data_IF_806728990743
#
_entry.id   IF_806728990743
#
_cell.length_a   1.000
_cell.length_b   1.000
_cell.length_c   1.000
_cell.angle_alpha   90.00
_cell.angle_beta   90.00
_cell.angle_gamma   90.00
#
_symmetry.space_group_name_H-M   'P 1'
#
loop_
_entity.id
_entity.type
_entity.pdbx_description
1 polymer ?
#
# COMPACT_ATOMS: atom_id res chain seq x y z
N UNK A 1 -0.03 61.53 7.85
CA UNK A 1 0.89 60.05 8.42
C UNK A 1 -0.05 58.94 7.77
N UNK A 2 0.48 58.54 6.25
CA UNK A 2 -0.50 57.15 6.66
C UNK A 2 0.84 55.79 6.55
N UNK A 3 0.94 55.07 7.65
CA UNK A 3 2.21 53.76 7.22
C UNK A 3 1.40 52.64 6.65
N UNK A 4 2.03 52.37 5.65
CA UNK A 4 1.22 50.98 4.80
C UNK A 4 1.91 49.91 5.87
N UNK A 5 1.01 49.22 5.98
CA UNK A 5 1.16 47.37 7.09
C UNK A 5 1.43 46.71 5.66
N UNK A 6 2.70 46.34 5.77
CA UNK A 6 3.27 45.15 4.48
C UNK A 6 2.74 44.37 5.10
N UNK A 7 1.49 43.59 5.14
CA UNK A 7 1.10 41.96 5.34
C UNK A 7 2.19 40.74 4.62
N UNK A 8 2.98 40.50 5.34
CA UNK A 8 3.92 39.20 4.78
C UNK A 8 3.28 37.77 5.09
N UNK A 9 2.46 37.55 4.10
CA UNK A 9 1.64 36.24 3.84
C UNK A 9 3.39 35.55 3.55
N UNK A 10 3.31 34.58 4.55
CA UNK A 10 4.39 33.22 4.39
C UNK A 10 3.85 32.32 3.50
N UNK A 11 3.67 32.54 2.59
CA UNK A 11 3.48 31.18 1.56
C UNK A 11 4.08 29.87 2.24
N UNK A 12 3.45 29.05 3.23
CA UNK A 12 3.62 27.57 3.45
C UNK A 12 3.82 26.74 2.55
N UNK A 13 5.00 26.63 1.52
CA UNK A 13 5.37 25.64 0.83
C UNK A 13 4.82 23.92 1.98
N UNK A 14 3.82 23.52 1.55
CA UNK A 14 3.80 21.89 1.96
C UNK A 14 4.13 21.49 1.09
N UNK A 15 5.71 20.78 1.32
CA UNK A 15 6.55 19.49 0.96
C UNK A 15 5.74 18.51 1.74
N UNK A 16 5.28 17.55 0.51
CA UNK A 16 4.50 16.41 0.52
C UNK A 16 5.71 15.48 0.12
N UNK A 17 5.91 14.63 1.32
CA UNK A 17 6.83 13.51 0.44
C UNK A 17 6.09 12.47 0.00
N UNK A 18 6.58 12.26 -1.41
CA UNK A 18 5.80 10.99 -1.77
C UNK A 18 6.69 9.94 -1.78
N UNK A 19 6.52 8.64 -1.60
CA UNK A 19 6.64 7.42 -1.89
C UNK A 19 6.31 5.88 -2.54
N UNK A 20 6.97 5.01 -3.09
CA UNK A 20 5.69 4.18 -3.43
C UNK A 20 6.23 3.19 -2.42
N UNK A 21 4.89 1.91 -3.11
CA UNK A 21 4.92 0.68 -2.50
C UNK A 21 4.69 -0.47 -3.93
N UNK A 22 5.18 -1.59 -3.91
CA UNK A 22 5.20 -2.17 -5.06
C UNK A 22 4.38 -3.75 -4.04
N UNK A 23 3.32 -4.23 -4.36
CA UNK A 23 2.67 -5.56 -3.92
C UNK A 23 2.79 -5.84 -5.46
N UNK A 24 3.38 -7.60 -4.89
CA UNK A 24 3.46 -8.11 -6.24
C UNK A 24 3.09 -9.71 -5.90
N UNK A 25 2.10 -9.71 -6.38
CA UNK A 25 1.18 -11.13 -6.22
C UNK A 25 1.32 -12.18 -7.12
N UNK A 26 1.87 -13.28 -7.11
CA UNK A 26 2.22 -14.41 -7.59
C UNK A 26 1.62 -15.72 -7.33
N UNK A 27 1.04 -16.28 -8.77
CA UNK A 27 0.72 -17.54 -8.70
C UNK A 27 1.72 -18.65 -9.35
N UNK A 28 1.83 -20.13 -9.21
CA UNK A 28 2.70 -20.59 -9.71
C UNK A 28 2.65 -20.76 -11.53
N UNK A 29 1.45 -20.51 -11.97
CA UNK A 29 0.71 -20.68 -13.12
C UNK A 29 0.96 -19.48 -14.02
N UNK A 30 1.24 -18.16 -13.02
CA UNK A 30 0.68 -16.53 -13.67
C UNK A 30 -0.31 -16.03 -13.87
N UNK A 31 -1.52 -16.84 -13.55
CA UNK A 31 -3.01 -17.10 -13.95
C UNK A 31 -3.51 -15.29 -13.60
N UNK A 32 -3.64 -14.89 -14.88
CA UNK A 32 -4.53 -13.31 -14.66
C UNK A 32 -5.98 -13.63 -14.49
N UNK A 33 -6.64 -14.66 -14.45
CA UNK A 33 -7.87 -14.91 -14.89
C UNK A 33 -8.85 -15.94 -13.51
N UNK A 34 -7.56 -15.63 -12.26
CA UNK A 34 -8.38 -17.14 -11.26
C UNK A 34 -8.11 -18.44 -11.73
N UNK A 35 -6.62 -18.53 -11.36
CA UNK A 35 -6.11 -20.03 -11.12
C UNK A 35 -6.70 -21.02 -9.50
N UNK A 36 -6.46 -22.28 -9.66
CA UNK A 36 -6.41 -23.52 -8.52
C UNK A 36 -5.61 -22.63 -7.46
N UNK A 37 -4.47 -22.28 -7.81
CA UNK A 37 -3.56 -21.72 -6.61
C UNK A 37 -3.70 -20.07 -6.28
N UNK A 38 -3.74 -19.90 -4.87
CA UNK A 38 -3.54 -18.66 -4.06
C UNK A 38 -2.54 -18.10 -4.44
N UNK A 39 -2.70 -16.89 -4.65
CA UNK A 39 -1.48 -15.73 -5.11
C UNK A 39 -0.69 -15.61 -3.72
N UNK A 40 0.59 -15.92 -4.02
CA UNK A 40 1.62 -15.51 -2.89
C UNK A 40 2.03 -13.51 -2.78
N UNK A 41 1.36 -12.82 -2.05
CA UNK A 41 2.19 -11.17 -2.25
C UNK A 41 3.58 -11.34 -1.47
N UNK A 42 4.10 -10.28 -2.13
CA UNK A 42 5.29 -9.95 -1.61
C UNK A 42 5.42 -8.34 -1.79
N UNK A 43 5.66 -7.01 0.00
CA UNK A 43 5.39 -6.09 -0.43
C UNK A 43 7.18 -5.54 -0.72
N UNK A 44 7.31 -4.55 -1.70
CA UNK A 44 8.34 -3.80 -2.16
C UNK A 44 8.14 -2.56 -1.36
N UNK A 45 9.11 -1.57 -0.60
CA UNK A 45 9.24 -0.54 -0.59
C UNK A 45 9.99 0.49 -1.35
N UNK A 46 9.64 1.37 -1.97
CA UNK A 46 10.32 2.15 -2.61
C UNK A 46 10.21 3.76 -2.39
N UNK A 47 11.05 4.46 -2.74
CA UNK A 47 11.39 5.73 -2.33
C UNK A 47 10.96 6.62 -3.66
N UNK A 48 11.15 6.54 -4.84
CA UNK A 48 10.59 6.80 -6.10
C UNK A 48 10.29 5.36 -6.87
N UNK A 49 8.94 6.07 -7.96
CA UNK A 49 8.45 4.71 -8.53
C UNK A 49 9.01 3.98 -9.55
N UNK A 50 10.02 4.30 -10.05
CA UNK A 50 10.96 3.60 -10.53
C UNK A 50 11.99 2.90 -10.38
N UNK A 51 12.51 3.15 -8.80
CA UNK A 51 13.85 2.36 -8.28
C UNK A 51 13.52 0.98 -8.13
N UNK A 52 14.04 0.13 -7.79
CA UNK A 52 14.36 -1.38 -7.56
C UNK A 52 13.41 -1.61 -5.91
N UNK A 53 13.55 -1.04 -5.24
CA UNK A 53 12.96 -0.73 -4.04
C UNK A 53 13.40 -1.45 -3.22
N UNK A 54 13.61 -1.93 -1.71
CA UNK A 54 13.59 -2.26 -0.50
C UNK A 54 12.44 -3.55 -0.44
N UNK A 55 13.00 -4.42 -0.93
CA UNK A 55 12.10 -6.12 -0.49
C UNK A 55 11.23 -6.45 0.98
N UNK A 56 10.80 -6.25 1.37
CA UNK A 56 9.77 -7.04 2.80
C UNK A 56 9.70 -8.46 2.98
N UNK A 57 10.51 -9.20 4.01
CA UNK A 57 10.44 -10.41 4.12
C UNK A 57 9.25 -11.27 3.59
N UNK A 58 9.20 -12.31 3.52
CA UNK A 58 8.02 -12.89 2.95
C UNK A 58 6.86 -13.03 4.12
N UNK A 59 5.71 -13.93 3.96
CA UNK A 59 4.98 -14.27 4.79
C UNK A 59 4.43 -12.74 6.07
N UNK A 60 5.02 -11.62 5.52
CA UNK A 60 5.02 -10.46 6.43
C UNK A 60 4.16 -9.20 6.18
N UNK A 61 3.18 -9.06 7.02
CA UNK A 61 2.28 -7.59 6.59
C UNK A 61 0.89 -7.97 5.80
N UNK A 62 0.44 -9.34 5.33
CA UNK A 62 -0.89 -9.62 4.95
C UNK A 62 -1.53 -10.94 6.16
N UNK A 63 -2.75 -10.84 6.15
CA UNK A 63 -3.78 -11.52 6.73
C UNK A 63 -4.96 -11.59 6.02
N UNK A 64 -5.84 -12.74 6.48
CA UNK A 64 -6.86 -12.82 5.92
C UNK A 64 -8.21 -13.02 6.80
N UNK A 65 -9.29 -12.03 6.81
CA UNK A 65 -10.58 -12.12 7.63
C UNK A 65 -11.07 -12.28 6.54
N UNK A 66 -12.89 -12.89 7.22
CA UNK A 66 -14.11 -13.30 6.36
C UNK A 66 -14.88 -11.93 6.12
N UNK A 67 -15.30 -11.18 5.43
CA UNK A 67 -15.72 -9.57 5.38
C UNK A 67 -17.60 -10.01 4.70
N UNK A 68 -18.42 -10.03 5.40
CA UNK A 68 -19.59 -10.37 4.93
C UNK A 68 -20.52 -11.64 4.37
N UNK A 69 -19.37 -12.83 4.60
CA UNK A 69 -18.94 -14.26 4.45
C UNK A 69 -18.38 -14.28 2.66
N UNK A 70 -17.39 -13.22 2.55
CA UNK A 70 -16.58 -13.02 0.96
C UNK A 70 -14.85 -12.96 1.98
N UNK A 71 -14.30 -14.13 1.84
CA UNK A 71 -12.92 -13.93 2.22
C UNK A 71 -12.21 -13.03 1.51
N UNK A 72 -11.59 -12.23 2.05
CA UNK A 72 -10.59 -11.09 1.68
C UNK A 72 -9.33 -11.68 2.71
N UNK A 73 -7.97 -11.14 1.91
CA UNK A 73 -7.00 -10.77 2.15
C UNK A 73 -6.22 -9.33 2.19
N UNK A 74 -5.95 -8.81 3.50
CA UNK A 74 -5.69 -7.80 3.55
C UNK A 74 -3.91 -7.63 3.41
N UNK A 75 -3.45 -6.59 2.89
CA UNK A 75 -2.26 -6.45 3.10
C UNK A 75 -1.57 -5.15 3.76
N UNK A 76 -0.95 -4.71 4.43
CA UNK A 76 -0.86 -4.03 5.08
C UNK A 76 0.66 -2.80 4.09
N UNK A 77 0.30 -1.57 3.74
CA UNK A 77 1.16 -1.56 2.88
C UNK A 77 2.39 -0.37 3.06
N UNK A 78 2.49 -0.36 4.15
CA UNK A 78 3.32 0.48 5.18
C UNK A 78 2.99 1.80 4.68
N UNK A 79 2.03 2.64 4.90
CA UNK A 79 1.58 3.92 4.50
C UNK A 79 1.04 4.89 5.61
N UNK A 80 1.73 4.78 6.92
CA UNK A 80 1.12 5.21 8.36
C UNK A 80 1.22 6.53 7.94
N UNK A 81 -0.27 7.46 8.47
CA UNK A 81 0.07 8.40 9.04
C UNK A 81 -0.45 9.43 7.40
N UNK A 82 -0.28 8.87 6.07
CA UNK A 82 -0.31 9.35 4.96
C UNK A 82 -1.71 10.04 4.53
N UNK A 83 -1.76 11.24 4.43
CA UNK A 83 -2.86 11.83 4.17
C UNK A 83 -3.63 11.82 2.41
N UNK A 84 -2.80 11.00 1.80
CA UNK A 84 -3.22 10.41 0.50
C UNK A 84 -2.40 8.96 0.03
N UNK A 85 -3.51 7.86 -0.40
CA UNK A 85 -2.41 6.82 -0.98
C UNK A 85 -3.57 6.41 -1.85
N UNK A 86 -3.02 6.20 -3.17
CA UNK A 86 -3.68 5.86 -4.62
C UNK A 86 -2.90 4.66 -5.39
N UNK A 87 -3.81 4.15 -5.63
CA UNK A 87 -3.23 3.24 -6.77
C UNK A 87 -2.84 3.34 -7.91
N UNK A 88 -1.10 3.81 -8.08
CA UNK A 88 -0.79 4.57 -9.63
C UNK A 88 -0.54 3.45 -10.77
N UNK A 89 -0.62 2.27 -10.78
CA UNK A 89 -0.38 1.08 -11.83
C UNK A 89 -0.93 -0.06 -10.92
N UNK A 90 -1.87 -0.95 -11.96
CA UNK A 90 -2.25 -2.37 -12.29
C UNK A 90 -1.61 -3.03 -13.79
N UNK A 91 -1.51 -3.91 -13.69
CA UNK A 91 -1.11 -4.68 -14.67
C UNK A 91 -2.65 -4.40 -15.58
N UNK A 92 -2.44 -4.35 -16.69
CA UNK A 92 -3.49 -4.07 -17.58
C UNK A 92 -4.41 -5.16 -18.42
N UNK A 93 -5.34 -5.42 -18.41
CA UNK A 93 -6.11 -6.48 -18.97
C UNK A 93 -6.47 -7.45 -17.97
N UNK A 94 -6.28 -7.50 -16.41
CA UNK A 94 -6.42 -8.19 -15.89
C UNK A 94 -7.94 -8.35 -15.61
N UNK A 95 -8.27 -10.15 -15.64
CA UNK A 95 -9.50 -10.12 -16.00
C UNK A 95 -10.40 -10.61 -14.31
N UNK A 96 -9.39 -10.40 -13.20
CA UNK A 96 -10.11 -11.16 -12.21
C UNK A 96 -9.99 -10.44 -11.18
N UNK A 97 -9.46 -9.55 -11.47
CA UNK A 97 -9.17 -8.12 -9.87
C UNK A 97 -9.81 -6.81 -10.74
N UNK A 98 -10.55 -6.31 -9.99
CA UNK A 98 -11.67 -5.24 -10.48
C UNK A 98 -11.50 -4.12 -9.72
N UNK A 99 -11.04 -2.73 -9.36
CA UNK A 99 -11.08 -1.88 -8.21
C UNK A 99 -12.93 -2.08 -7.99
N UNK A 100 -12.55 -1.61 -6.43
CA UNK A 100 -13.63 -1.44 -5.64
C UNK A 100 -14.59 -2.60 -5.14
N UNK A 101 -14.46 -3.51 -6.38
CA UNK A 101 -15.02 -4.87 -6.75
C UNK A 101 -14.55 -6.09 -5.63
N UNK A 102 -12.75 -6.65 -5.94
CA UNK A 102 -12.09 -7.51 -5.82
C UNK A 102 -11.31 -6.87 -5.63
N UNK A 103 -10.84 -5.65 -4.84
CA UNK A 103 -9.54 -5.17 -4.43
C UNK A 103 -9.83 -3.81 -4.26
N UNK A 104 -8.68 -2.68 -3.16
CA UNK A 104 -9.50 -1.52 -3.28
C UNK A 104 -8.20 -1.38 -1.80
N UNK A 105 -8.01 -0.45 -2.51
CA UNK A 105 -7.06 0.44 -0.57
C UNK A 105 -8.11 1.20 0.79
N UNK A 106 -7.55 0.81 1.26
CA UNK A 106 -8.58 0.77 2.09
C UNK A 106 -7.91 1.84 3.74
N UNK A 107 -8.52 2.70 4.69
CA UNK A 107 -7.82 3.17 6.10
C UNK A 107 -8.46 2.64 6.66
N UNK A 108 -7.30 1.61 7.48
CA UNK A 108 -8.17 1.23 8.83
C UNK A 108 -6.94 2.11 9.72
N UNK A 109 -8.09 2.65 10.77
CA UNK A 109 -7.37 3.56 11.86
C UNK A 109 -6.18 4.32 11.09
N UNK A 110 -4.35 4.22 11.41
CA UNK A 110 -3.56 5.33 11.09
C UNK A 110 -2.82 4.37 9.60
N UNK A 111 -3.51 3.26 9.76
CA UNK A 111 -2.97 2.59 8.61
C UNK A 111 -3.87 2.33 7.25
N UNK A 112 -2.81 2.10 6.24
CA UNK A 112 -3.86 1.91 4.57
C UNK A 112 -2.92 0.25 4.64
N UNK A 113 -4.12 -0.39 3.91
CA UNK A 113 -4.25 -1.57 3.32
C UNK A 113 -4.82 -2.12 2.07
N UNK A 114 -3.89 -3.00 1.51
CA UNK A 114 -4.75 -3.27 0.49
C UNK A 114 -5.61 -4.24 0.23
N UNK A 115 -6.67 -4.21 0.15
CA UNK A 115 -7.51 -5.79 0.43
C UNK A 115 -7.65 -6.45 -0.95
N UNK A 116 -8.01 -7.81 -0.97
CA UNK A 116 -7.86 -8.44 -2.15
C UNK A 116 -9.48 -9.80 -2.13
N UNK A 117 -10.12 -9.79 -3.23
CA UNK A 117 -11.10 -11.12 -2.70
C UNK A 117 -11.30 -11.75 -4.09
N UNK A 118 -12.19 -13.20 -3.74
CA UNK A 118 -13.02 -13.65 -4.98
C UNK A 118 -11.57 -14.10 -5.97
N UNK A 119 -11.95 -14.17 -7.03
CA UNK A 119 -11.08 -14.69 -8.30
C UNK A 119 -9.50 -13.93 -8.23
N UNK A 120 -9.72 -12.75 -7.52
CA UNK A 120 -8.08 -11.80 -7.26
C UNK A 120 -7.46 -12.60 -6.59
N UNK A 121 -7.40 -13.23 -5.62
CA UNK A 121 -7.06 -13.90 -4.32
C UNK A 121 -6.29 -14.90 -5.14
N UNK A 122 -6.63 -15.30 -6.40
CA UNK A 122 -5.77 -16.42 -7.33
C UNK A 122 -5.41 -16.31 -8.32
N UNK A 123 -5.12 -14.72 -8.60
CA UNK A 123 -4.50 -14.45 -9.59
C UNK A 123 -2.83 -13.63 -9.25
N UNK A 124 -1.96 -13.54 -10.48
CA UNK A 124 -0.99 -13.12 -10.91
C UNK A 124 -0.97 -11.37 -10.64
N UNK A 125 -0.97 -10.37 -10.47
CA UNK A 125 -1.32 -9.20 -10.34
C UNK A 125 -0.32 -8.22 -9.43
N UNK A 126 0.34 -7.36 -10.02
CA UNK A 126 1.32 -6.22 -9.64
C UNK A 126 0.59 -5.20 -9.46
N UNK A 127 0.51 -4.60 -7.82
CA UNK A 127 0.16 -3.10 -7.72
C UNK A 127 1.12 -2.20 -7.76
N UNK A 128 1.10 -0.92 -7.80
CA UNK A 128 2.19 -0.02 -7.49
C UNK A 128 1.04 0.94 -6.59
N UNK A 129 1.49 1.28 -5.49
CA UNK A 129 0.60 2.13 -4.69
C UNK A 129 1.82 3.58 -4.51
N UNK A 130 1.30 4.67 -4.49
CA UNK A 130 1.23 5.98 -4.24
C UNK A 130 1.15 6.33 -2.87
N UNK A 131 2.19 6.74 -1.87
CA UNK A 131 1.81 7.37 -0.56
C UNK A 131 2.23 8.82 -0.42
N UNK A 132 1.64 9.29 0.02
CA UNK A 132 1.92 11.02 0.02
C UNK A 132 1.88 11.18 1.83
N UNK A 133 2.62 11.56 2.45
CA UNK A 133 3.26 12.45 3.89
C UNK A 133 3.47 13.73 3.80
N UNK A 134 2.94 14.16 5.18
CA UNK A 134 2.91 15.30 5.58
C UNK A 134 4.33 15.26 6.11
N UNK A 135 5.06 14.17 6.39
CA UNK A 135 6.51 14.31 7.85
C UNK A 135 6.95 13.51 6.67
N UNK A 136 8.51 13.27 6.77
CA UNK A 136 9.14 11.98 5.91
C UNK A 136 9.14 11.00 6.49
N UNK A 137 9.00 10.37 5.89
CA UNK A 137 8.34 8.57 6.14
C UNK A 137 9.90 7.97 7.01
N UNK A 138 10.79 8.29 7.25
CA UNK A 138 12.20 8.12 7.96
C UNK A 138 11.41 8.79 9.61
N UNK A 139 10.73 9.58 9.48
CA UNK A 139 10.33 9.99 11.02
C UNK A 139 9.19 9.00 11.67
N UNK A 140 8.80 8.37 10.95
CA UNK A 140 7.20 7.15 11.60
C UNK A 140 8.54 5.93 11.22
N UNK A 141 9.40 5.56 10.60
CA UNK A 141 9.98 4.61 10.67
C UNK A 141 11.59 4.31 10.52
N UNK A 142 12.20 4.68 11.68
CA UNK A 142 14.33 5.30 11.62
C UNK A 142 14.85 3.65 10.87
N UNK A 143 13.88 2.58 11.21
CA UNK A 143 14.52 1.59 9.90
C UNK A 143 13.69 0.07 9.47
N UNK A 144 14.29 -0.23 8.54
CA UNK A 144 13.35 -1.58 7.81
C UNK A 144 13.24 -2.63 8.86
N UNK A 145 14.21 -2.65 10.27
CA UNK A 145 13.77 -2.90 11.24
C UNK A 145 12.62 -3.46 12.09
N UNK A 146 12.02 -1.72 12.49
CA UNK A 146 11.19 -1.34 12.97
C UNK A 146 9.52 -1.52 11.76
N UNK A 147 9.71 -1.30 10.47
CA UNK A 147 8.84 -2.00 9.64
C UNK A 147 8.40 -2.86 9.80
N UNK A 148 9.43 -4.24 9.87
CA UNK A 148 9.41 -5.41 9.91
C UNK A 148 8.68 -5.75 11.18
N UNK A 149 8.95 -5.51 12.52
CA UNK A 149 8.55 -5.41 13.63
C UNK A 149 6.92 -4.78 13.88
N UNK A 150 6.68 -4.17 13.08
CA UNK A 150 5.08 -3.40 12.85
C UNK A 150 4.31 -3.92 12.06
N UNK A 151 4.62 -4.66 10.74
CA UNK A 151 3.94 -6.06 10.45
C UNK A 151 4.00 -7.32 10.53
N UNK A 152 4.67 -7.92 11.60
CA UNK A 152 4.89 -9.01 12.20
C UNK A 152 3.89 -8.95 13.43
N UNK A 153 3.66 -7.34 14.16
CA UNK A 153 2.75 -7.34 15.06
C UNK A 153 1.14 -7.57 14.59
N UNK A 154 0.91 -6.99 13.31
CA UNK A 154 -0.22 -6.66 12.54
C UNK A 154 -0.37 -8.21 12.09
N UNK A 155 0.24 -9.28 11.79
CA UNK A 155 -0.06 -10.40 11.41
C UNK A 155 -0.69 -11.15 12.67
N UNK A 156 0.15 -11.15 13.68
CA UNK A 156 0.01 -11.84 15.01
C UNK A 156 -1.47 -11.01 15.67
N UNK A 157 -2.13 -10.22 15.11
CA UNK A 157 -3.42 -9.27 15.98
C UNK A 157 -4.58 -10.26 15.33
N UNK A 158 -4.87 -10.48 14.56
CA UNK A 158 -5.89 -11.24 13.30
C UNK A 158 -6.08 -12.64 13.65
#
# INVERSE_FOLDING_TARGET
MFRPILVLTILSCVLAYHQYRELKCSTPTNSIRGGPDRAECHLVLKAEELETGRPVPTGLGCWQEDHDGEEREYCDIVCPKSHTVFISYIDQGHRACFNFITYQVEKRNDEHVLWRSGKCLNSTVNYRIGCKFDDPFETQFKSDNEIFAHLRARARRV
#
